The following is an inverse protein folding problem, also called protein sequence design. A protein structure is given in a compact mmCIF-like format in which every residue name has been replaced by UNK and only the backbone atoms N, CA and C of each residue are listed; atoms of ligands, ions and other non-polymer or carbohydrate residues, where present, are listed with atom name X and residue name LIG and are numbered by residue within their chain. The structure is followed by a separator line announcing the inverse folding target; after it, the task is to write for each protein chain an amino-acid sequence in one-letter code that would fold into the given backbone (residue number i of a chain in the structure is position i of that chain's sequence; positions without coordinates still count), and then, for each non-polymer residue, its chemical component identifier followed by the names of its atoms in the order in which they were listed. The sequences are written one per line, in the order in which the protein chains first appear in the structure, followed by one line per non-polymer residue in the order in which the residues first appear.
data_IF_388852475404
#
_entry.id   IF_388852475404
#
_cell.length_a   1.000
_cell.length_b   1.000
_cell.length_c   1.000
_cell.angle_alpha   90.00
_cell.angle_beta   90.00
_cell.angle_gamma   90.00
#
_symmetry.space_group_name_H-M   'P 1'
#
loop_
_entity.id
_entity.type
_entity.pdbx_description
1 polymer ?
#
# COMPACT_ATOMS: atom_id res chain seq x y z
N UNK A 1 72.70 -39.52 -1.56
CA UNK A 1 71.14 -39.33 -0.94
C UNK A 1 70.14 -38.43 -1.65
N UNK A 2 69.45 -38.56 -2.07
CA UNK A 2 68.34 -38.03 -2.59
C UNK A 2 67.17 -37.92 -2.63
N UNK A 3 66.53 -36.36 -2.42
CA UNK A 3 65.27 -36.04 -2.17
C UNK A 3 63.76 -37.06 -2.21
N UNK A 4 63.30 -37.09 -1.34
CA UNK A 4 61.57 -37.31 -1.73
C UNK A 4 60.79 -36.98 -2.09
N UNK A 5 60.42 -36.73 -3.11
CA UNK A 5 59.20 -35.92 -3.50
C UNK A 5 57.52 -36.58 -3.34
N UNK A 6 57.36 -36.16 -2.77
CA UNK A 6 55.31 -36.77 -2.65
C UNK A 6 54.93 -36.06 -3.86
N UNK A 7 54.84 -37.30 -4.94
CA UNK A 7 53.80 -36.81 -5.77
C UNK A 7 52.17 -36.60 -5.44
N UNK A 8 52.11 -35.33 -5.44
CA UNK A 8 50.63 -34.77 -5.32
C UNK A 8 50.02 -35.31 -6.47
N UNK A 9 48.55 -36.18 -6.47
CA UNK A 9 47.73 -36.82 -7.00
C UNK A 9 47.22 -35.44 -7.63
N UNK A 10 46.90 -33.97 -8.11
CA UNK A 10 46.36 -33.56 -8.72
C UNK A 10 44.94 -34.42 -9.46
N UNK A 11 43.29 -34.29 -8.62
CA UNK A 11 42.54 -34.79 -9.78
C UNK A 11 42.23 -33.89 -10.40
N UNK A 12 42.54 -33.85 -11.30
CA UNK A 12 41.83 -33.27 -12.42
C UNK A 12 40.12 -33.06 -12.39
N UNK A 13 39.90 -32.30 -11.78
CA UNK A 13 38.53 -31.68 -11.91
C UNK A 13 38.56 -30.83 -13.09
N UNK A 14 37.90 -31.50 -14.37
CA UNK A 14 37.35 -31.48 -15.48
C UNK A 14 36.87 -29.80 -15.58
N UNK A 15 37.34 -28.84 -15.31
CA UNK A 15 36.90 -27.51 -16.14
C UNK A 15 35.93 -27.54 -17.20
N UNK A 16 34.18 -27.85 -16.96
CA UNK A 16 33.22 -27.56 -17.53
C UNK A 16 33.74 -25.85 -18.00
N UNK A 17 33.60 -25.05 -19.09
CA UNK A 17 33.41 -23.88 -19.65
C UNK A 17 32.21 -23.71 -19.04
N UNK A 18 31.75 -22.39 -18.36
CA UNK A 18 30.36 -22.14 -18.14
C UNK A 18 29.73 -22.18 -20.08
N UNK A 19 28.50 -23.24 -19.85
CA UNK A 19 27.85 -23.12 -21.17
C UNK A 19 26.95 -21.73 -21.11
N UNK A 20 26.70 -21.11 -22.04
CA UNK A 20 25.72 -19.91 -21.70
C UNK A 20 24.67 -20.30 -21.60
N UNK A 21 23.93 -20.89 -20.69
CA UNK A 21 22.41 -20.98 -20.58
C UNK A 21 21.82 -20.41 -21.52
N UNK A 22 20.88 -21.48 -21.77
CA UNK A 22 20.23 -21.65 -22.67
C UNK A 22 19.64 -20.47 -22.75
N UNK A 23 19.49 -18.99 -23.70
CA UNK A 23 18.66 -18.06 -23.53
C UNK A 23 17.53 -18.34 -23.64
N UNK A 24 16.78 -17.41 -22.30
CA UNK A 24 15.41 -18.04 -21.90
C UNK A 24 14.35 -17.55 -23.09
N UNK A 25 13.67 -17.63 -23.54
CA UNK A 25 13.28 -17.88 -25.07
C UNK A 25 13.00 -16.50 -25.61
N UNK A 26 13.73 -15.65 -26.56
CA UNK A 26 13.62 -14.34 -27.39
C UNK A 26 11.78 -13.67 -26.81
N UNK A 27 10.79 -14.18 -27.42
CA UNK A 27 9.58 -13.77 -26.89
C UNK A 27 9.11 -13.34 -25.34
N UNK A 28 10.10 -13.90 -24.19
CA UNK A 28 9.89 -13.56 -22.52
C UNK A 28 10.69 -12.38 -22.38
N UNK A 29 11.74 -11.84 -23.31
CA UNK A 29 12.66 -10.37 -23.09
C UNK A 29 11.35 -9.49 -23.19
N UNK A 30 10.97 -9.85 -24.53
CA UNK A 30 9.85 -9.03 -24.88
C UNK A 30 9.13 -8.25 -23.74
N UNK A 31 8.76 -9.28 -22.82
CA UNK A 31 7.66 -9.30 -21.81
C UNK A 31 8.09 -8.56 -20.49
N UNK A 32 9.56 -8.87 -20.32
CA UNK A 32 10.33 -8.23 -19.09
C UNK A 32 10.37 -6.76 -19.37
N UNK A 33 10.65 -6.33 -20.70
CA UNK A 33 10.70 -5.06 -20.93
C UNK A 33 9.09 -4.04 -20.64
N UNK A 34 8.24 -5.02 -21.13
CA UNK A 34 6.41 -4.11 -20.75
C UNK A 34 6.53 -4.26 -19.03
N UNK A 35 7.39 -5.32 -18.37
CA UNK A 35 7.32 -5.25 -16.80
C UNK A 35 7.74 -3.74 -16.28
N UNK A 36 9.25 -3.68 -17.19
CA UNK A 36 9.93 -2.28 -16.63
C UNK A 36 9.35 -0.58 -16.68
N UNK A 37 8.74 -1.44 -18.31
CA UNK A 37 7.96 -0.14 -18.68
C UNK A 37 6.27 0.27 -17.55
N UNK A 38 6.05 -0.44 -16.96
CA UNK A 38 4.92 -0.40 -16.18
C UNK A 38 4.96 -0.40 -14.87
N UNK A 39 6.20 -0.49 -14.18
CA UNK A 39 6.95 0.00 -12.92
C UNK A 39 7.63 1.44 -13.23
N UNK A 40 7.01 2.14 -12.96
CA UNK A 40 7.12 3.25 -13.34
C UNK A 40 8.83 4.33 -12.70
N UNK A 41 8.58 5.62 -12.70
CA UNK A 41 10.22 5.88 -12.04
C UNK A 41 9.88 6.50 -10.82
N UNK A 42 8.89 6.31 -10.42
CA UNK A 42 8.99 6.69 -9.07
C UNK A 42 10.21 5.63 -8.15
N UNK A 43 10.41 6.53 -7.19
CA UNK A 43 12.14 5.97 -6.43
C UNK A 43 11.50 4.75 -5.80
N UNK A 44 10.34 4.94 -5.55
CA UNK A 44 9.19 3.85 -4.83
C UNK A 44 9.48 1.94 -5.57
N UNK A 45 9.40 2.30 -7.08
CA UNK A 45 9.19 1.62 -7.68
C UNK A 45 10.34 1.18 -8.63
N UNK A 46 11.45 2.48 -8.63
CA UNK A 46 12.93 2.09 -9.12
C UNK A 46 13.59 1.29 -8.30
N UNK A 47 13.16 0.46 -7.52
CA UNK A 47 14.33 -1.06 -6.63
C UNK A 47 13.96 -2.11 -7.87
N UNK A 48 13.09 -2.15 -8.46
CA UNK A 48 12.35 -3.04 -9.66
C UNK A 48 13.51 -2.93 -11.03
N UNK A 49 14.22 -1.38 -11.25
CA UNK A 49 15.29 -1.36 -12.25
C UNK A 49 16.98 -1.54 -11.81
N UNK A 50 16.65 -1.32 -10.28
CA UNK A 50 18.34 -1.62 -10.06
C UNK A 50 19.18 -2.58 -10.79
N UNK A 51 20.46 -2.65 -10.71
CA UNK A 51 21.39 -3.97 -11.45
C UNK A 51 21.29 -4.86 -10.82
N UNK A 52 21.06 -5.15 -9.36
CA UNK A 52 20.82 -6.53 -8.83
C UNK A 52 19.51 -7.17 -8.69
N UNK A 53 18.13 -5.86 -9.09
CA UNK A 53 17.00 -6.98 -9.38
C UNK A 53 17.54 -7.48 -11.37
N UNK A 54 17.89 -6.43 -11.98
CA UNK A 54 18.22 -6.84 -13.30
C UNK A 54 18.78 -8.58 -13.68
N UNK A 55 20.38 -7.96 -12.53
CA UNK A 55 20.87 -9.24 -12.23
C UNK A 55 20.31 -10.14 -12.08
N UNK A 56 19.55 -10.36 -11.21
CA UNK A 56 18.45 -11.80 -10.63
C UNK A 56 17.37 -12.49 -11.44
N UNK A 57 16.94 -10.96 -12.37
CA UNK A 57 16.06 -11.60 -13.64
C UNK A 57 16.93 -12.37 -14.75
N UNK A 58 18.18 -12.43 -14.63
CA UNK A 58 18.84 -13.27 -15.30
C UNK A 58 19.04 -14.44 -14.86
N UNK A 59 19.23 -14.28 -13.60
CA UNK A 59 19.94 -15.90 -12.83
C UNK A 59 18.93 -16.64 -11.99
N UNK A 60 18.09 -16.22 -11.44
CA UNK A 60 16.63 -16.73 -11.28
C UNK A 60 15.49 -16.79 -12.19
N UNK A 61 15.27 -18.05 -12.58
CA UNK A 61 14.37 -18.51 -13.43
C UNK A 61 12.91 -17.79 -12.88
N UNK A 62 12.67 -18.03 -11.55
CA UNK A 62 11.30 -18.42 -11.09
C UNK A 62 11.22 -16.34 -10.69
N UNK A 63 11.83 -15.73 -10.83
CA UNK A 63 11.99 -14.27 -10.55
C UNK A 63 11.92 -13.16 -12.08
N UNK A 64 12.28 -14.62 -13.03
CA UNK A 64 12.31 -14.28 -14.48
C UNK A 64 11.15 -14.08 -15.18
N UNK A 65 10.69 -15.66 -14.77
CA UNK A 65 9.15 -15.84 -15.11
C UNK A 65 7.82 -14.77 -14.33
N UNK A 66 8.25 -14.70 -13.34
CA UNK A 66 7.08 -13.83 -12.68
C UNK A 66 7.18 -12.21 -13.25
N UNK A 67 8.55 -11.46 -13.44
CA UNK A 67 8.58 -10.96 -14.38
C UNK A 67 7.81 -10.55 -15.87
N UNK A 68 8.18 -11.45 -16.38
CA UNK A 68 7.93 -11.91 -17.35
C UNK A 68 6.52 -12.20 -17.92
N UNK A 69 5.50 -12.85 -16.66
CA UNK A 69 4.47 -12.97 -16.37
C UNK A 69 3.47 -11.58 -15.88
N UNK A 70 3.99 -10.67 -15.27
CA UNK A 70 3.30 -9.15 -14.65
C UNK A 70 3.49 -8.84 -16.23
N UNK A 71 4.83 -8.65 -17.00
CA UNK A 71 4.80 -7.73 -18.28
C UNK A 71 3.67 -8.23 -19.18
N UNK A 72 3.36 -9.33 -19.57
CA UNK A 72 2.56 -10.07 -20.08
C UNK A 72 0.93 -9.40 -20.00
N UNK A 73 0.69 -9.70 -18.33
CA UNK A 73 -0.73 -9.66 -18.08
C UNK A 73 -0.68 -7.55 -18.21
N UNK A 74 0.74 -6.90 -17.87
CA UNK A 74 0.15 -5.52 -18.24
C UNK A 74 0.11 -5.23 -19.66
N UNK A 75 0.70 -5.86 -20.48
CA UNK A 75 0.84 -5.60 -21.96
C UNK A 75 -0.71 -5.72 -22.75
N UNK A 76 -1.50 -7.14 -22.29
CA UNK A 76 -2.44 -6.98 -22.69
C UNK A 76 -3.37 -6.05 -21.99
N UNK A 77 -3.58 -5.85 -20.76
CA UNK A 77 -4.58 -4.85 -20.04
C UNK A 77 -3.91 -3.14 -21.23
N UNK A 78 -3.05 -3.12 -21.26
CA UNK A 78 -3.09 -2.19 -21.67
C UNK A 78 -3.23 -2.11 -23.79
N UNK A 79 -3.50 -2.91 -24.12
CA UNK A 79 -3.71 -3.16 -25.47
C UNK A 79 -2.62 -3.01 -26.47
N UNK A 80 -1.51 -3.54 -25.47
CA UNK A 80 0.00 -3.22 -26.11
C UNK A 80 -0.03 -4.63 -26.90
N UNK A 81 -0.46 -5.99 -26.53
CA UNK A 81 -0.48 -7.66 -27.24
C UNK A 81 -1.54 -7.99 -27.36
N UNK A 82 -2.41 -8.68 -27.96
CA UNK A 82 -3.56 -9.40 -28.45
C UNK A 82 -2.95 -10.88 -27.98
N UNK A 83 -3.66 -11.20 -27.10
CA UNK A 83 -3.29 -12.83 -26.34
C UNK A 83 -4.07 -13.75 -27.37
N UNK A 84 -3.17 -14.70 -28.20
CA UNK A 84 -3.51 -15.66 -28.80
C UNK A 84 -3.91 -16.78 -28.43
N UNK A 85 -5.46 -17.90 -28.48
CA UNK A 85 -6.22 -18.45 -27.86
C UNK A 85 -5.10 -19.73 -27.30
N UNK A 86 -3.96 -19.96 -27.63
CA UNK A 86 -2.59 -20.90 -27.30
C UNK A 86 -1.54 -20.53 -26.53
N UNK A 87 -1.95 -19.23 -25.93
CA UNK A 87 -0.86 -19.00 -24.65
C UNK A 87 -1.89 -19.02 -23.54
N UNK A 88 -0.39 -20.01 -22.46
CA UNK A 88 -0.80 -20.19 -21.39
C UNK A 88 -1.44 -18.81 -20.59
N UNK A 89 -2.59 -18.99 -19.84
CA UNK A 89 -3.29 -17.41 -19.38
C UNK A 89 -1.83 -17.22 -18.14
N UNK A 90 -1.36 -15.86 -18.17
CA UNK A 90 -0.40 -15.08 -17.59
C UNK A 90 -1.06 -15.76 -16.08
N UNK A 91 -2.15 -15.55 -15.81
CA UNK A 91 -2.71 -15.70 -14.12
C UNK A 91 -2.86 -16.91 -13.96
N UNK A 92 -2.73 -17.84 -14.78
CA UNK A 92 -2.70 -19.69 -14.48
C UNK A 92 -0.72 -19.66 -14.05
N UNK A 93 0.26 -19.06 -14.65
CA UNK A 93 1.46 -19.03 -14.56
C UNK A 93 1.52 -18.54 -13.08
N UNK A 94 1.38 -17.07 -12.53
CA UNK A 94 1.36 -16.49 -11.77
C UNK A 94 0.61 -17.52 -10.67
N UNK A 95 -0.29 -18.28 -10.39
CA UNK A 95 -0.84 -19.12 -9.18
C UNK A 95 0.34 -19.80 -8.89
N UNK A 96 0.99 -20.82 -10.49
CA UNK A 96 2.03 -21.43 -9.78
C UNK A 96 3.21 -21.03 -9.24
N UNK A 97 3.45 -19.51 -9.95
CA UNK A 97 4.92 -18.82 -9.13
C UNK A 97 4.04 -18.90 -7.49
N UNK A 98 3.22 -18.29 -7.50
CA UNK A 98 2.98 -18.07 -5.73
C UNK A 98 3.16 -19.08 -4.75
N UNK A 99 2.30 -20.36 -5.10
CA UNK A 99 2.76 -21.82 -4.84
C UNK A 99 4.10 -22.17 -4.98
N UNK A 100 4.94 -21.96 -5.78
CA UNK A 100 6.32 -21.96 -5.49
C UNK A 100 7.50 -20.94 -4.27
N UNK A 101 6.35 -19.61 -4.72
CA UNK A 101 7.18 -18.78 -3.74
C UNK A 101 6.56 -19.15 -2.01
N UNK A 102 5.56 -19.63 -1.88
CA UNK A 102 5.14 -19.64 -0.13
C UNK A 102 5.46 -21.33 -0.08
N UNK A 103 6.22 -22.43 -1.00
CA UNK A 103 7.14 -23.55 -0.53
C UNK A 103 8.43 -22.77 -0.01
N UNK A 104 8.55 -21.75 -0.76
CA UNK A 104 10.15 -21.33 -0.68
C UNK A 104 10.44 -20.80 0.69
N UNK A 105 9.25 -20.03 0.73
CA UNK A 105 9.11 -19.10 2.40
C UNK A 105 8.94 -19.74 3.69
N UNK A 106 8.29 -20.82 2.98
CA UNK A 106 7.95 -21.63 4.56
C UNK A 106 9.53 -22.78 4.32
N UNK A 107 10.42 -22.79 4.21
CA UNK A 107 11.79 -23.81 3.98
C UNK A 107 12.94 -22.71 3.10
N UNK A 108 13.45 -21.69 3.70
CA UNK A 108 14.23 -21.13 3.46
C UNK A 108 15.88 -21.63 2.91
N UNK A 109 16.19 -21.43 2.26
CA UNK A 109 18.10 -21.76 2.19
C UNK A 109 18.40 -21.57 2.86
N UNK A 110 19.77 -22.66 3.12
CA UNK A 110 20.66 -22.49 4.53
C UNK A 110 21.61 -21.38 4.01
N UNK A 111 21.48 -20.41 4.04
CA UNK A 111 22.32 -19.49 3.61
C UNK A 111 22.32 -17.64 3.03
N UNK A 112 20.46 -17.60 3.31
CA UNK A 112 19.78 -16.23 2.89
C UNK A 112 18.63 -16.46 3.44
N UNK A 113 18.66 -15.34 4.50
CA UNK A 113 17.19 -15.74 5.50
C UNK A 113 15.70 -14.66 4.77
N UNK A 114 16.22 -14.27 3.86
CA UNK A 114 15.65 -13.05 3.11
C UNK A 114 15.41 -13.31 1.65
N UNK A 115 16.13 -14.74 1.06
CA UNK A 115 17.07 -15.10 -0.66
C UNK A 115 15.28 -14.70 -1.25
N UNK A 116 14.20 -15.21 -0.49
CA UNK A 116 12.43 -15.37 -1.38
C UNK A 116 11.95 -13.83 -1.54
N UNK A 117 12.45 -12.88 -1.27
CA UNK A 117 12.05 -11.79 -0.59
C UNK A 117 12.07 -10.95 -1.80
N UNK A 118 12.53 -11.08 -3.23
CA UNK A 118 12.35 -10.45 -4.02
C UNK A 118 11.05 -10.43 -5.38
N UNK A 119 11.18 -12.11 -5.08
CA UNK A 119 10.12 -13.02 -5.45
C UNK A 119 8.80 -12.45 -5.30
N UNK A 120 8.72 -12.59 -3.54
CA UNK A 120 7.67 -12.51 -2.83
C UNK A 120 7.22 -10.82 -3.14
N UNK A 121 8.21 -9.76 -3.00
CA UNK A 121 7.49 -8.70 -3.49
C UNK A 121 7.05 -8.09 -4.93
N UNK A 122 7.64 -9.06 -6.02
CA UNK A 122 7.22 -9.27 -7.54
C UNK A 122 5.70 -9.51 -7.18
N UNK A 123 5.38 -10.70 -7.06
CA UNK A 123 3.87 -11.56 -6.97
C UNK A 123 3.27 -10.39 -6.13
N UNK A 124 3.32 -9.93 -4.91
CA UNK A 124 2.70 -8.47 -4.06
C UNK A 124 2.01 -7.74 -5.43
N UNK A 125 2.99 -7.36 -6.35
CA UNK A 125 2.11 -6.30 -8.00
C UNK A 125 1.50 -7.47 -8.46
N UNK A 126 1.42 -8.42 -8.89
CA UNK A 126 0.74 -9.66 -9.63
C UNK A 126 -0.98 -9.56 -8.83
N UNK A 127 -0.82 -9.52 -7.40
CA UNK A 127 -2.05 -9.13 -6.73
C UNK A 127 -3.09 -8.42 -6.54
N UNK A 128 -2.20 -7.01 -6.83
CA UNK A 128 -2.86 -5.89 -6.60
C UNK A 128 -3.22 -5.52 -8.18
N UNK A 129 -2.82 -6.47 -9.25
CA UNK A 129 -3.02 -6.02 -10.93
C UNK A 129 -4.58 -7.53 -10.69
N UNK A 130 -4.75 -8.51 -10.20
CA UNK A 130 -5.56 -9.33 -10.40
C UNK A 130 -6.72 -9.75 -9.24
N UNK A 131 -6.84 -8.94 -8.50
CA UNK A 131 -7.45 -8.59 -6.91
C UNK A 131 -8.38 -7.36 -7.25
N UNK A 132 -9.33 -7.65 -7.42
CA UNK A 132 -10.24 -6.02 -7.40
C UNK A 132 -10.89 -5.65 -6.10
N UNK A 133 -10.61 -6.15 -5.19
CA UNK A 133 -10.87 -5.99 -3.40
C UNK A 133 -9.46 -5.94 -2.48
N UNK A 134 -8.63 -6.29 -3.41
CA UNK A 134 -7.19 -6.23 -2.63
C UNK A 134 -6.60 -7.20 -1.29
N UNK A 135 -8.01 -7.79 -0.93
CA UNK A 135 -8.25 -8.85 -0.36
C UNK A 135 -6.58 -10.32 -0.12
N UNK A 136 -6.60 -10.88 -1.49
CA UNK A 136 -5.54 -11.80 -1.57
C UNK A 136 -3.97 -10.70 -1.49
N UNK A 137 -4.21 -9.73 -1.84
CA UNK A 137 -2.92 -8.94 -1.60
C UNK A 137 -2.49 -8.54 -0.53
N UNK A 138 -3.54 -8.23 0.71
CA UNK A 138 -3.19 -8.20 1.76
C UNK A 138 -3.13 -9.54 2.19
N UNK A 139 -3.45 -10.46 1.97
CA UNK A 139 -3.33 -11.12 3.10
C UNK A 139 -1.56 -12.18 2.38
N UNK A 140 -1.46 -11.61 1.03
CA UNK A 140 0.27 -11.89 0.70
C UNK A 140 1.22 -11.27 1.27
N UNK A 141 0.45 -10.05 1.62
CA UNK A 141 1.44 -9.11 2.44
C UNK A 141 1.51 -9.64 4.03
N UNK A 142 0.64 -10.32 4.09
CA UNK A 142 0.92 -11.11 5.71
C UNK A 142 1.65 -11.92 5.63
N UNK A 143 1.44 -13.31 4.58
CA UNK A 143 2.30 -14.50 4.71
C UNK A 143 3.88 -13.66 4.42
N UNK A 144 4.12 -12.63 3.78
CA UNK A 144 5.76 -12.40 3.51
C UNK A 144 6.18 -11.70 4.96
N UNK A 145 5.30 -10.70 5.49
CA UNK A 145 5.11 -10.65 7.07
C UNK A 145 5.89 -12.35 7.92
N UNK A 146 5.15 -12.93 7.73
CA UNK A 146 5.12 -14.40 9.04
C UNK A 146 6.76 -14.77 8.37
N UNK A 147 7.22 -14.38 7.25
CA UNK A 147 8.37 -14.83 6.57
C UNK A 147 9.41 -14.39 7.05
N UNK A 148 9.66 -12.65 6.95
CA UNK A 148 10.60 -11.73 7.46
C UNK A 148 10.56 -11.78 8.68
N UNK A 149 9.71 -11.66 9.40
CA UNK A 149 9.60 -11.46 10.91
C UNK A 149 10.19 -12.02 11.93
N UNK A 150 10.92 -13.03 11.71
CA UNK A 150 11.68 -13.96 12.61
C UNK A 150 12.82 -12.82 12.36
N UNK A 151 13.40 -12.36 11.26
CA UNK A 151 14.67 -11.91 10.83
C UNK A 151 14.63 -10.09 11.04
N UNK A 152 13.44 -10.02 11.62
CA UNK A 152 13.78 -8.24 11.47
C UNK A 152 14.05 -7.80 13.03
N UNK A 153 14.25 -8.42 14.07
CA UNK A 153 15.25 -8.09 15.18
C UNK A 153 16.68 -8.41 15.13
N UNK A 154 17.32 -9.19 14.02
CA UNK A 154 18.42 -8.85 13.62
C UNK A 154 18.81 -8.76 11.71
N UNK A 155 18.79 -7.19 11.98
CA UNK A 155 19.13 -7.64 10.38
C UNK A 155 20.53 -7.38 9.76
N UNK A 156 21.32 -7.56 10.76
CA UNK A 156 22.93 -7.89 10.29
C UNK A 156 23.31 -8.73 8.92
N UNK A 157 23.94 -8.23 8.31
CA UNK A 157 24.43 -8.76 7.08
C UNK A 157 23.60 -9.21 5.57
N UNK A 158 22.17 -7.85 5.82
CA UNK A 158 21.15 -7.94 4.52
C UNK A 158 22.09 -7.31 3.53
N UNK A 159 21.81 -7.55 2.80
CA UNK A 159 21.72 -6.62 1.56
C UNK A 159 21.57 -5.05 1.09
N UNK A 160 21.92 -4.32 0.29
CA UNK A 160 21.09 -3.18 0.21
C UNK A 160 19.87 -3.06 -0.23
N UNK A 161 19.49 -4.44 -1.38
CA UNK A 161 18.48 -4.32 -2.38
C UNK A 161 17.49 -5.24 -0.87
N UNK A 162 18.37 -5.87 -0.72
CA UNK A 162 16.76 -6.47 0.70
C UNK A 162 16.39 -5.38 1.68
N UNK A 163 17.22 -4.11 2.01
CA UNK A 163 16.83 -3.21 3.19
C UNK A 163 15.36 -2.36 1.45
N UNK A 164 16.31 -2.18 0.61
CA UNK A 164 14.88 -1.13 -0.42
C UNK A 164 13.64 -2.38 -0.41
N UNK A 165 14.05 -3.69 -0.50
CA UNK A 165 12.35 -4.60 -0.45
C UNK A 165 11.46 -4.66 0.98
N UNK A 166 12.66 -4.67 1.95
CA UNK A 166 11.94 -4.11 3.51
C UNK A 166 10.91 -3.26 3.13
N UNK A 167 11.53 -1.86 2.68
CA UNK A 167 10.89 -0.73 2.72
C UNK A 167 10.03 -0.29 1.93
N UNK A 168 9.50 -0.96 1.08
CA UNK A 168 8.95 -1.57 -0.20
C UNK A 168 7.52 -2.86 0.44
N UNK A 169 7.84 -3.19 1.20
CA UNK A 169 7.09 -4.10 2.14
C UNK A 169 5.79 -3.26 3.09
N UNK A 170 7.26 -2.68 3.92
CA UNK A 170 6.23 -1.66 4.61
C UNK A 170 5.60 -1.28 4.57
N UNK A 171 5.54 0.21 3.49
CA UNK A 171 5.06 1.15 2.35
C UNK A 171 3.42 0.36 1.78
N UNK A 172 3.88 -0.48 1.26
CA UNK A 172 2.64 -1.29 0.70
C UNK A 172 1.87 -2.11 2.26
N UNK A 173 2.42 -2.68 3.81
CA UNK A 173 1.53 -2.78 4.34
C UNK A 173 1.16 -1.37 5.19
N UNK A 174 1.57 -0.70 5.16
CA UNK A 174 1.36 1.03 5.89
C UNK A 174 -0.16 1.31 4.78
N UNK A 175 0.02 1.43 3.57
CA UNK A 175 -0.96 1.42 2.37
C UNK A 175 -1.88 0.65 2.77
N UNK A 176 -1.62 -0.37 2.64
CA UNK A 176 -2.85 -1.46 3.30
C UNK A 176 -3.83 -0.74 4.01
N UNK A 177 -3.02 -0.95 5.79
CA UNK A 177 -3.93 -0.43 6.79
C UNK A 177 -4.72 0.97 6.44
N UNK A 178 -4.22 1.88 5.72
CA UNK A 178 -5.21 3.09 5.27
C UNK A 178 -6.54 2.66 4.82
N UNK A 179 -6.63 1.79 3.75
CA UNK A 179 -7.52 1.53 2.82
C UNK A 179 -8.59 0.52 3.72
N UNK A 180 -8.02 -0.07 5.18
CA UNK A 180 -8.91 -1.00 6.07
C UNK A 180 -8.22 -0.33 7.62
N UNK A 181 -9.34 0.60 8.52
CA UNK A 181 -8.48 0.90 9.58
C UNK A 181 -8.42 -0.73 10.77
N UNK A 182 -7.04 -0.47 10.33
CA UNK A 182 -6.33 -1.84 10.67
C UNK A 182 -5.22 -1.15 11.13
N UNK A 183 -4.37 -2.15 12.05
CA UNK A 183 -3.19 -1.75 12.67
C UNK A 183 -2.07 -2.45 11.34
N UNK A 184 -0.96 -1.69 10.91
CA UNK A 184 0.08 -2.26 10.28
C UNK A 184 0.63 -3.75 11.01
N UNK A 185 0.91 -4.75 10.00
CA UNK A 185 1.37 -6.00 10.55
C UNK A 185 2.80 -5.44 11.16
N UNK A 186 3.39 -6.40 12.23
CA UNK A 186 4.31 -5.88 13.34
C UNK A 186 4.43 -4.67 14.23
N UNK A 187 5.78 -4.37 13.74
CA UNK A 187 6.88 -2.80 14.64
C UNK A 187 7.17 -1.88 13.29
N UNK A 188 7.24 -0.66 13.67
CA UNK A 188 7.68 0.32 12.71
C UNK A 188 9.37 -0.21 13.06
N UNK A 189 9.60 -0.41 12.15
CA UNK A 189 11.81 -0.81 11.81
C UNK A 189 12.28 0.12 10.82
N UNK A 190 11.63 0.74 10.34
CA UNK A 190 11.48 1.85 9.41
C UNK A 190 13.48 2.56 10.27
N UNK A 191 13.30 3.06 11.65
CA UNK A 191 14.30 3.80 12.62
C UNK A 191 15.70 2.43 12.12
N UNK A 192 15.37 1.34 12.51
CA UNK A 192 16.37 0.21 12.28
C UNK A 192 16.87 0.34 11.45
N UNK A 193 16.51 0.62 10.26
CA UNK A 193 16.87 0.58 9.00
C UNK A 193 17.91 2.05 8.62
N UNK A 194 17.44 2.68 8.62
CA UNK A 194 18.41 4.43 8.97
C UNK A 194 19.47 4.31 9.40
N UNK A 195 19.60 3.34 10.57
CA UNK A 195 20.89 3.66 11.66
C UNK A 195 22.04 2.72 11.32
N UNK A 196 21.99 2.21 9.82
CA UNK A 196 23.24 1.75 9.16
C UNK A 196 23.87 2.10 8.17
N UNK A 197 23.44 3.84 7.75
CA UNK A 197 23.95 4.28 6.65
C UNK A 197 24.69 4.97 7.22
N UNK A 198 26.23 4.82 7.81
CA UNK A 198 27.29 5.36 7.97
C UNK A 198 27.69 5.98 6.46
N UNK A 199 27.65 6.84 5.98
CA UNK A 199 28.22 7.15 5.10
C UNK A 199 26.82 8.14 4.22
N UNK A 200 27.16 8.97 3.20
CA UNK A 200 26.32 9.47 2.31
C UNK A 200 25.37 8.44 1.21
N UNK A 201 24.87 7.64 1.57
CA UNK A 201 24.24 6.45 1.30
C UNK A 201 23.00 7.18 1.89
N UNK A 202 22.29 8.04 0.57
CA UNK A 202 21.48 8.66 0.28
C UNK A 202 20.78 9.59 1.20
N UNK A 203 20.67 10.90 1.04
CA UNK A 203 19.46 11.60 2.39
C UNK A 203 18.38 11.52 1.63
N UNK A 204 17.79 11.00 0.58
CA UNK A 204 16.58 9.82 -0.08
C UNK A 204 16.25 8.60 1.10
N UNK A 205 17.10 8.17 1.10
CA UNK A 205 16.87 6.55 1.87
C UNK A 205 16.54 6.88 3.30
N UNK A 206 17.03 8.08 4.39
CA UNK A 206 16.99 8.21 5.70
C UNK A 206 15.36 9.42 5.15
N UNK A 207 15.34 10.18 4.27
CA UNK A 207 13.87 10.97 4.45
C UNK A 207 12.86 9.70 3.80
N UNK A 208 12.92 8.80 3.23
CA UNK A 208 11.80 7.76 2.87
C UNK A 208 11.86 6.67 4.24
N UNK A 209 13.28 6.16 5.13
CA UNK A 209 12.44 6.08 6.57
C UNK A 209 11.69 7.01 7.45
N UNK A 210 12.27 8.07 6.96
CA UNK A 210 11.56 8.71 8.18
C UNK A 210 9.93 8.69 7.72
N UNK A 211 9.48 9.26 6.22
CA UNK A 211 8.25 8.98 5.49
C UNK A 211 7.33 7.63 6.01
N UNK A 212 7.87 6.98 5.79
CA UNK A 212 7.34 5.15 6.17
C UNK A 212 7.42 5.48 7.37
N UNK A 213 7.95 5.66 8.78
CA UNK A 213 7.86 5.89 10.16
C UNK A 213 6.90 6.67 10.24
N UNK A 214 6.26 7.71 9.77
CA UNK A 214 5.23 9.00 9.56
C UNK A 214 4.22 7.88 9.41
N UNK A 215 4.08 7.57 7.90
CA UNK A 215 2.85 6.63 7.79
C UNK A 215 2.51 5.68 8.62
N UNK A 216 3.09 5.03 8.95
CA UNK A 216 3.17 3.97 10.23
C UNK A 216 2.52 4.34 11.07
N UNK A 217 2.81 5.73 11.97
CA UNK A 217 1.78 6.19 12.90
C UNK A 217 1.00 6.73 12.98
N UNK A 218 0.60 7.18 11.31
CA UNK A 218 -0.92 7.75 10.63
C UNK A 218 -1.57 6.22 11.36
N UNK A 219 -1.58 5.39 10.89
CA UNK A 219 -1.92 3.73 10.64
C UNK A 219 -2.12 3.42 11.74
N UNK A 220 -1.26 3.31 12.80
CA UNK A 220 -1.69 3.15 14.20
C UNK A 220 -2.39 4.15 14.68
N UNK A 221 -2.46 5.39 14.92
CA UNK A 221 -3.61 6.37 15.04
C UNK A 221 -4.56 6.07 14.87
N UNK A 222 -4.83 6.07 13.28
CA UNK A 222 -6.61 5.59 13.09
C UNK A 222 -6.80 4.83 13.16
N UNK A 223 -6.05 3.20 13.73
CA UNK A 223 -6.75 2.00 14.30
C UNK A 223 -7.35 2.62 15.85
N UNK A 224 -6.49 3.51 16.35
CA UNK A 224 -6.43 3.62 18.12
C UNK A 224 -7.62 4.45 18.18
N UNK A 225 -8.44 5.47 17.26
CA UNK A 225 -8.95 6.45 17.00
C UNK A 225 -10.11 5.61 17.38
N UNK A 226 -10.15 4.90 15.88
CA UNK A 226 -11.55 3.78 15.73
C UNK A 226 -12.04 2.89 17.04
N UNK A 227 -11.07 2.00 17.40
CA UNK A 227 -11.19 1.28 18.79
C UNK A 227 -11.68 2.07 19.75
N UNK A 228 -10.89 2.89 20.36
CA UNK A 228 -11.10 4.42 21.08
C UNK A 228 -12.77 4.77 21.11
N UNK A 229 -12.91 4.93 19.97
CA UNK A 229 -14.24 5.54 19.26
C UNK A 229 -15.59 4.67 19.54
N UNK A 230 -15.74 3.06 19.46
CA UNK A 230 -15.60 2.15 19.54
C UNK A 230 -16.27 1.64 20.89
N UNK A 231 -15.13 1.61 21.85
CA UNK A 231 -14.88 1.47 23.36
C UNK A 231 -15.91 2.88 23.67
N UNK A 232 -15.88 3.89 23.72
CA UNK A 232 -16.78 4.80 24.20
C UNK A 232 -18.31 4.59 24.19
N UNK A 233 -18.43 4.17 22.73
CA UNK A 233 -19.86 4.07 22.52
C UNK A 233 -20.59 2.76 22.44
N UNK A 234 -20.02 1.49 22.73
CA UNK A 234 -20.68 0.20 23.31
C UNK A 234 -20.58 0.46 24.91
N UNK A 235 -20.03 1.12 25.62
CA UNK A 235 -20.35 1.35 27.45
C UNK A 235 -21.24 1.11 28.00
N UNK A 236 -21.92 0.63 28.89
CA UNK A 236 -22.91 0.39 29.59
C UNK A 236 -23.49 1.05 30.35
N UNK A 237 -22.36 2.51 30.62
CA UNK A 237 -23.27 3.87 31.32
C UNK A 237 -22.58 4.70 29.90
N UNK A 238 -23.18 5.71 29.38
CA UNK A 238 -22.54 6.25 28.56
C UNK A 238 -21.90 7.62 29.23
N UNK A 239 -21.20 7.66 30.22
CA UNK A 239 -20.29 8.87 31.26
C UNK A 239 -18.87 8.17 30.56
N UNK A 240 -18.25 8.83 29.76
CA UNK A 240 -16.62 8.70 29.20
C UNK A 240 -16.02 8.24 30.37
N UNK A 241 -15.25 7.41 30.82
CA UNK A 241 -14.80 7.34 32.04
C UNK A 241 -13.76 8.25 31.93
N UNK A 242 -12.79 8.76 33.24
CA UNK A 242 -11.72 9.35 33.32
C UNK A 242 -10.56 9.07 32.12
N UNK A 243 -10.38 7.58 32.35
CA UNK A 243 -9.55 6.58 31.56
C UNK A 243 -9.85 6.98 29.59
N UNK A 244 -11.18 6.76 29.82
CA UNK A 244 -11.29 6.99 28.20
C UNK A 244 -10.77 8.27 27.66
N UNK A 245 -11.31 9.70 28.47
CA UNK A 245 -10.94 10.93 28.29
C UNK A 245 -8.86 11.33 27.87
N UNK A 246 -8.56 10.58 29.13
CA UNK A 246 -6.64 10.48 29.16
C UNK A 246 -6.30 9.75 27.88
N UNK A 247 -6.98 8.61 27.61
CA UNK A 247 -6.52 7.92 26.28
C UNK A 247 -7.21 8.72 25.18
N UNK A 248 -7.94 9.25 24.84
CA UNK A 248 -8.36 10.45 23.77
C UNK A 248 -7.75 11.28 23.80
N UNK A 249 -6.93 11.85 25.20
CA UNK A 249 -6.23 13.14 24.64
C UNK A 249 -4.62 13.19 24.56
N UNK A 250 -4.06 11.59 24.70
CA UNK A 250 -3.17 10.87 24.81
C UNK A 250 -3.14 10.81 23.33
N UNK A 251 -4.24 10.16 22.44
CA UNK A 251 -4.21 10.55 21.01
C UNK A 251 -4.14 11.74 20.23
N UNK A 252 -4.71 12.94 20.43
CA UNK A 252 -4.54 14.17 19.78
C UNK A 252 -2.93 14.62 20.45
N UNK A 253 -2.49 14.71 21.21
CA UNK A 253 -1.22 15.12 21.79
C UNK A 253 -0.17 14.35 20.80
N UNK A 254 -0.56 13.03 20.27
CA UNK A 254 0.52 11.96 19.59
C UNK A 254 0.33 12.73 17.73
N UNK A 255 -0.98 13.16 18.05
CA UNK A 255 -1.40 13.35 16.19
C UNK A 255 -1.01 14.89 16.30
N UNK A 256 -0.91 15.18 17.36
CA UNK A 256 -0.27 17.05 17.16
C UNK A 256 1.12 16.80 17.26
N UNK A 257 2.14 16.10 17.79
CA UNK A 257 3.67 16.07 17.52
C UNK A 257 3.90 15.25 16.36
N UNK A 258 3.25 14.59 15.56
CA UNK A 258 3.52 14.26 14.50
C UNK A 258 3.01 15.15 13.18
N UNK A 259 2.09 15.87 13.32
CA UNK A 259 2.15 16.87 12.26
C UNK A 259 2.96 17.96 12.76
N UNK A 260 3.68 18.37 13.78
CA UNK A 260 4.46 19.40 13.90
C UNK A 260 5.84 18.86 13.29
N UNK A 261 5.66 17.41 13.55
CA UNK A 261 7.25 17.17 12.96
C UNK A 261 7.21 16.94 11.46
N UNK A 262 5.78 16.66 10.60
CA UNK A 262 5.77 16.95 9.49
C UNK A 262 6.07 18.28 8.98
N UNK A 263 5.69 18.94 9.44
CA UNK A 263 5.17 20.41 8.88
C UNK A 263 6.95 21.13 8.97
N UNK A 264 7.77 20.47 9.96
CA UNK A 264 8.95 21.02 9.79
C UNK A 264 9.85 20.56 8.33
N UNK A 265 9.91 19.41 8.22
CA UNK A 265 10.20 18.61 6.77
C UNK A 265 9.15 19.38 5.72
N UNK A 266 8.43 19.31 5.48
CA UNK A 266 7.23 20.36 4.16
C UNK A 266 7.92 21.64 4.38
N UNK A 267 7.92 22.57 5.74
CA UNK A 267 8.64 23.78 5.31
C UNK A 267 10.10 23.79 5.29
N UNK A 268 11.35 22.83 5.96
CA UNK A 268 12.40 22.67 6.19
C UNK A 268 13.15 22.27 4.83
N UNK A 269 12.42 21.76 3.57
CA UNK A 269 13.13 21.33 2.60
C UNK A 269 13.35 22.45 1.72
N UNK A 270 13.89 23.69 2.18
CA UNK A 270 14.08 24.91 0.92
C UNK A 270 15.21 24.73 0.42
N UNK A 271 16.36 24.02 1.14
CA UNK A 271 17.32 24.64 0.66
C UNK A 271 18.55 23.53 -0.03
N UNK A 272 18.40 22.05 -0.03
CA UNK A 272 19.47 20.92 -0.62
C UNK A 272 18.84 19.97 -1.50
N UNK A 273 17.75 19.32 -1.84
CA UNK A 273 17.73 18.15 -2.32
C UNK A 273 15.66 18.39 -2.94
N UNK A 274 15.65 19.01 -3.89
CA UNK A 274 14.54 19.15 -4.41
C UNK A 274 14.09 17.87 -5.03
N UNK A 275 14.61 17.33 -5.89
CA UNK A 275 14.06 16.08 -6.30
C UNK A 275 13.26 14.51 -5.38
N UNK A 276 14.21 14.70 -4.17
CA UNK A 276 14.02 13.74 -3.28
C UNK A 276 12.81 14.50 -3.13
N UNK A 277 12.60 15.28 -2.33
CA UNK A 277 10.96 15.74 -1.56
C UNK A 277 10.02 15.82 -2.39
N UNK A 278 9.79 15.65 -3.55
CA UNK A 278 9.18 16.07 -4.58
C UNK A 278 8.06 14.23 -4.74
N UNK A 279 9.19 13.72 -4.85
CA UNK A 279 8.19 12.54 -4.69
C UNK A 279 7.73 11.76 -3.43
N UNK A 280 8.06 11.77 -2.54
CA UNK A 280 7.61 12.11 -0.67
C UNK A 280 6.72 13.22 -0.43
N UNK A 281 6.73 14.37 -0.85
CA UNK A 281 5.66 15.55 -0.37
C UNK A 281 4.73 15.37 -0.89
N UNK A 282 3.52 14.37 -1.39
CA UNK A 282 2.42 14.06 -1.33
C UNK A 282 2.29 13.26 -0.21
N UNK A 283 2.91 12.73 0.08
CA UNK A 283 2.69 11.17 1.34
C UNK A 283 2.42 12.50 2.16
N UNK A 284 3.59 13.26 2.73
CA UNK A 284 4.10 14.11 3.97
C UNK A 284 1.99 15.32 4.02
N UNK A 285 2.05 15.62 2.63
CA UNK A 285 0.96 16.32 2.81
C UNK A 285 -0.30 15.70 3.09
N UNK A 286 -0.38 14.41 2.43
CA UNK A 286 -1.19 13.70 3.21
C UNK A 286 -1.66 13.36 4.52
N UNK A 287 -0.64 13.25 4.85
CA UNK A 287 -0.59 12.73 6.41
C UNK A 287 -0.88 13.71 7.53
N UNK A 288 -0.50 14.94 6.93
CA UNK A 288 -1.40 16.59 7.76
C UNK A 288 -2.92 16.32 7.57
N UNK A 289 -3.68 16.18 6.10
CA UNK A 289 -5.05 16.38 5.29
C UNK A 289 -5.53 15.00 6.32
N UNK A 290 -4.85 13.82 6.17
CA UNK A 290 -5.53 12.56 6.55
C UNK A 290 -6.26 12.73 8.22
N UNK A 291 -5.04 13.17 8.77
CA UNK A 291 -4.92 13.19 10.43
C UNK A 291 -5.80 14.47 10.81
N UNK A 292 -5.76 15.26 10.05
CA UNK A 292 -6.91 16.57 10.47
C UNK A 292 -8.24 16.17 10.74
N UNK A 293 -8.62 15.66 8.65
CA UNK A 293 -9.87 15.11 8.88
C UNK A 293 -10.29 13.69 9.88
N UNK A 294 -9.49 12.68 9.91
CA UNK A 294 -9.87 12.12 11.29
C UNK A 294 -10.34 12.37 12.66
N UNK A 295 -9.77 13.34 12.79
CA UNK A 295 -10.00 14.61 14.05
C UNK A 295 -11.05 15.17 13.63
N UNK A 296 -11.83 15.72 12.57
CA UNK A 296 -12.47 16.41 12.07
C UNK A 296 -14.07 14.92 12.30
N UNK A 297 -13.80 13.73 11.80
CA UNK A 297 -14.88 12.82 11.55
C UNK A 297 -15.10 11.74 12.54
N UNK A 298 -14.32 12.28 13.80
CA UNK A 298 -14.71 11.62 15.07
C UNK A 298 -15.79 12.61 16.30
N UNK A 299 -16.66 12.59 16.41
CA UNK A 299 -17.48 13.49 17.40
C UNK A 299 -17.19 13.04 19.13
N UNK A 300 -16.62 11.90 19.36
CA UNK A 300 -16.05 11.87 20.68
C UNK A 300 -14.74 12.34 20.54
N UNK A 301 -13.63 12.91 19.51
CA UNK A 301 -12.40 13.12 19.74
C UNK A 301 -12.67 14.92 20.21
N UNK A 302 -14.60 15.52 18.98
CA UNK A 302 -14.73 16.92 19.60
C UNK A 302 -14.87 17.02 20.79
N UNK A 303 -15.64 16.28 21.53
CA UNK A 303 -15.71 16.40 22.99
C UNK A 303 -15.00 16.48 24.06
N UNK A 304 -13.76 16.26 23.45
CA UNK A 304 -12.62 16.32 24.72
C UNK A 304 -12.45 17.88 25.00
N UNK A 305 -12.94 18.60 25.07
CA UNK A 305 -12.72 20.03 25.84
C UNK A 305 -11.52 20.64 25.44
N UNK A 306 -10.93 20.11 24.50
CA UNK A 306 -9.20 20.47 24.02
C UNK A 306 -9.43 21.15 22.75
N UNK A 307 -8.58 21.82 22.37
CA UNK A 307 -7.76 22.55 20.95
C UNK A 307 -7.08 21.19 20.05
N UNK A 308 -8.33 20.51 19.32
CA UNK A 308 -7.78 19.92 18.32
C UNK A 308 -6.75 20.03 17.10
N UNK A 309 -5.94 19.70 16.84
CA UNK A 309 -4.81 20.01 15.59
C UNK A 309 -5.79 19.83 14.32
N UNK A 310 -6.60 20.75 13.74
CA UNK A 310 -7.36 20.53 12.77
C UNK A 310 -6.88 21.95 11.97
N UNK A 311 -6.53 21.04 10.83
CA UNK A 311 -5.84 22.11 9.36
C UNK A 311 -7.65 23.32 9.36
N UNK A 312 -7.35 24.40 9.16
CA UNK A 312 -7.95 25.25 8.43
C UNK A 312 -8.91 25.04 7.17
N UNK A 313 -10.06 25.15 6.76
CA UNK A 313 -10.45 24.23 5.22
C UNK A 313 -10.01 25.13 4.29
N UNK A 314 -9.58 26.12 4.35
CA UNK A 314 -8.89 26.88 2.82
C UNK A 314 -7.68 26.48 3.37
N UNK A 315 -6.60 25.80 4.31
CA UNK A 315 -5.42 25.47 4.12
C UNK A 315 -6.05 23.45 3.49
N UNK A 316 -6.77 23.19 4.18
CA UNK A 316 -7.22 21.59 3.62
C UNK A 316 -7.33 21.56 1.89
N UNK A 317 -8.23 22.80 1.43
CA UNK A 317 -8.73 22.67 0.41
C UNK A 317 -6.99 22.64 -0.54
N UNK A 318 -6.67 23.98 0.01
CA UNK A 318 -5.02 24.21 -1.13
C UNK A 318 -4.11 22.47 -0.37
N UNK A 319 -4.24 22.15 0.94
CA UNK A 319 -3.57 20.92 0.34
C UNK A 319 -3.31 19.85 -0.49
N UNK A 320 -5.02 19.46 -0.45
CA UNK A 320 -5.61 18.52 -1.18
C UNK A 320 -5.45 18.82 -2.97
N UNK A 321 -5.82 20.09 -3.05
CA UNK A 321 -5.54 20.79 -5.01
C UNK A 321 -3.92 20.70 -4.69
N UNK A 322 -2.69 20.76 -3.92
CA UNK A 322 -1.19 20.26 -3.72
C UNK A 322 -1.13 18.71 -4.51
N UNK A 323 -1.17 17.97 -3.07
CA UNK A 323 -1.24 16.85 -3.64
C UNK A 323 -2.06 16.27 -4.73
N UNK A 324 -2.73 16.52 -5.04
CA UNK A 324 -3.57 16.40 -6.94
C UNK A 324 -2.69 16.45 -7.41
N UNK A 325 -2.32 17.70 -7.59
CA UNK A 325 -1.00 18.51 -9.03
C UNK A 325 0.35 17.55 -8.51
N UNK A 326 0.54 17.13 -7.60
CA UNK A 326 1.85 16.16 -8.02
C UNK A 326 1.87 15.06 -8.26
N UNK A 327 0.32 14.73 -7.46
CA UNK A 327 0.01 12.69 -8.33
C UNK A 327 0.01 13.24 -9.52
N UNK A 328 -0.79 14.05 -10.41
CA UNK A 328 -0.81 14.16 -11.83
C UNK A 328 0.43 14.18 -12.40
N UNK A 329 1.80 15.01 -11.96
CA UNK A 329 2.97 15.30 -11.99
C UNK A 329 3.54 14.11 -11.81
N UNK A 330 3.80 13.17 -10.84
CA UNK A 330 4.47 12.25 -10.95
C UNK A 330 3.92 10.69 -11.68
N UNK A 331 2.69 10.64 -11.93
CA UNK A 331 2.03 10.03 -12.58
C UNK A 331 1.42 10.27 -14.06
N UNK A 332 2.26 11.32 -14.73
CA UNK A 332 2.01 11.19 -16.00
C UNK A 332 1.98 9.99 -17.05
N UNK A 333 2.60 9.04 -17.05
CA UNK A 333 1.99 7.51 -17.55
C UNK A 333 1.28 6.88 -16.88
N UNK A 334 0.66 5.73 -17.66
CA UNK A 334 -0.16 4.24 -16.95
C UNK A 334 0.72 3.68 -16.99
N UNK A 335 1.71 3.60 -15.27
CA UNK A 335 1.93 3.15 -14.40
C UNK A 335 2.11 1.88 -13.47
N UNK A 336 2.31 1.58 -13.06
CA UNK A 336 1.64 0.65 -12.02
C UNK A 336 2.37 1.46 -10.36
N UNK A 337 2.82 2.49 -10.48
CA UNK A 337 3.04 3.73 -9.54
C UNK A 337 1.87 4.41 -9.42
N UNK A 338 0.55 4.40 -9.73
CA UNK A 338 -0.62 5.11 -9.40
C UNK A 338 -1.13 4.47 -8.31
N UNK A 339 -0.87 2.90 -8.15
CA UNK A 339 -1.60 2.23 -7.40
C UNK A 339 -1.40 2.69 -5.89
N UNK A 340 0.37 3.21 -5.01
CA UNK A 340 0.80 3.70 -4.30
C UNK A 340 -0.29 5.20 -3.80
N UNK A 341 -1.04 6.07 -5.05
CA UNK A 341 -1.64 6.87 -4.57
C UNK A 341 -3.29 6.35 -4.08
N UNK A 342 -3.56 5.23 -4.96
CA UNK A 342 -4.63 4.86 -4.66
C UNK A 342 -5.21 5.22 -3.17
N UNK A 343 -4.70 4.33 -2.13
CA UNK A 343 -4.99 4.88 -0.84
C UNK A 343 -5.43 6.87 0.12
N UNK A 344 -4.71 7.28 -1.11
CA UNK A 344 -4.91 9.51 -0.53
C UNK A 344 -5.97 9.18 -1.27
N UNK A 345 -6.65 8.80 -2.29
CA UNK A 345 -8.30 9.69 -2.75
C UNK A 345 -8.83 9.38 -2.35
N UNK A 346 -9.68 9.08 -1.66
CA UNK A 346 -10.32 9.31 -0.74
C UNK A 346 -10.17 10.02 -0.08
N UNK A 347 -9.01 10.44 1.16
CA UNK A 347 -8.47 11.51 2.07
C UNK A 347 -8.94 12.92 1.00
N UNK A 348 -8.16 12.30 -0.42
CA UNK A 348 -8.33 13.81 -0.99
C UNK A 348 -9.79 14.67 -1.69
N UNK A 349 -10.46 13.11 -1.70
CA UNK A 349 -12.08 13.73 -2.38
C UNK A 349 -12.86 14.30 -1.11
N UNK A 350 -12.23 13.64 -0.50
CA UNK A 350 -13.31 14.30 1.14
C UNK A 350 -12.92 15.40 1.62
N UNK A 351 -12.11 16.05 1.16
CA UNK A 351 -11.74 17.57 1.44
C UNK A 351 -12.98 18.67 0.68
N UNK A 352 -12.76 19.43 1.61
CA UNK A 352 -13.93 20.78 0.57
C UNK A 352 -13.06 21.16 -0.72
N UNK A 353 -13.06 20.18 -1.96
CA UNK A 353 -12.66 19.82 -3.07
C UNK A 353 -13.80 21.45 -3.96
N UNK A 354 -13.04 22.52 -4.75
CA UNK A 354 -13.90 23.01 -5.92
C UNK A 354 -13.94 22.11 -6.72
N UNK A 355 -15.19 22.29 -7.70
CA UNK A 355 -15.78 21.44 -8.08
C UNK A 355 -15.20 21.25 -9.81
N UNK A 356 -14.07 22.03 -9.64
CA UNK A 356 -12.82 21.92 -10.88
C UNK A 356 -11.91 20.34 -10.29
N UNK A 357 -12.17 20.22 -9.05
CA UNK A 357 -11.43 19.25 -8.79
C UNK A 357 -11.92 17.20 -8.76
N UNK A 358 -12.97 17.95 -8.80
CA UNK A 358 -13.78 16.27 -8.57
C UNK A 358 -13.50 15.59 -10.10
N UNK A 359 -13.69 16.09 -10.67
CA UNK A 359 -13.12 15.90 -12.44
C UNK A 359 -11.89 15.03 -12.31
N UNK A 360 -10.94 15.48 -11.89
CA UNK A 360 -9.86 15.55 -11.96
C UNK A 360 -9.23 14.09 -11.21
N UNK A 361 -9.86 14.02 -10.09
CA UNK A 361 -9.88 12.34 -8.91
C UNK A 361 -10.48 11.76 -10.06
N UNK A 362 -11.80 11.54 -10.87
CA UNK A 362 -12.52 10.10 -11.18
C UNK A 362 -11.18 10.44 -12.86
N UNK A 363 -10.64 11.15 -13.42
CA UNK A 363 -9.42 11.26 -13.97
C UNK A 363 -8.32 9.96 -13.93
N UNK A 364 -7.83 9.89 -12.63
CA UNK A 364 -6.91 9.68 -12.21
C UNK A 364 -7.44 7.88 -11.57
N UNK A 365 -8.71 8.06 -11.00
CA UNK A 365 -8.93 6.68 -10.97
C UNK A 365 -9.40 5.71 -12.08
N UNK A 366 -9.55 6.56 -13.52
CA UNK A 366 -10.00 6.31 -14.80
C UNK A 366 -8.55 5.43 -15.53
N UNK A 367 -7.36 6.53 -14.92
CA UNK A 367 -5.71 6.16 -15.12
C UNK A 367 -5.76 4.53 -14.72
N UNK A 368 -5.99 4.87 -13.37
CA UNK A 368 -5.20 3.21 -12.98
C UNK A 368 -6.40 2.02 -12.82
N UNK A 369 -7.78 2.52 -13.25
CA UNK A 369 -8.12 0.88 -14.05
C UNK A 369 -7.84 1.01 -15.11
N UNK A 370 -7.74 1.68 -16.02
CA UNK A 370 -6.61 0.86 -17.61
C UNK A 370 -5.68 1.11 -17.25
N UNK A 371 -5.04 1.25 -16.33
CA UNK A 371 -3.33 0.05 -16.07
C UNK A 371 -3.59 -1.28 -15.53
N UNK A 372 -4.87 -1.30 -15.34
CA UNK A 372 -5.35 -2.84 -14.39
C UNK A 372 -5.43 -2.75 -12.63
N UNK A 373 -6.16 -1.87 -12.24
CA UNK A 373 -6.16 -1.62 -10.71
C UNK A 373 -7.67 -1.45 -10.65
N UNK A 374 -8.35 -2.77 -11.08
CA UNK A 374 -9.76 -3.19 -10.12
C UNK A 374 -10.30 -2.64 -9.31
N UNK A 375 -9.45 -2.11 -8.08
CA UNK A 375 -9.75 -1.46 -7.10
C UNK A 375 -9.96 -0.05 -7.75
N UNK A 376 -9.53 0.18 -8.34
CA UNK A 376 -9.66 1.88 -8.98
C UNK A 376 -11.38 2.34 -8.92
N UNK A 377 -11.68 1.22 -9.90
CA UNK A 377 -12.99 1.00 -10.04
C UNK A 377 -14.34 1.36 -9.11
N UNK A 378 -13.81 0.37 -7.58
CA UNK A 378 -14.67 0.06 -6.46
C UNK A 378 -14.69 1.50 -5.83
N UNK A 379 -13.64 2.22 -5.78
CA UNK A 379 -13.01 3.32 -4.99
C UNK A 379 -13.61 4.60 -5.70
N UNK A 380 -13.96 4.81 -7.27
CA UNK A 380 -14.64 5.59 -7.73
C UNK A 380 -16.10 5.60 -7.31
N UNK A 381 -16.85 4.34 -7.40
CA UNK A 381 -18.29 3.84 -7.28
C UNK A 381 -18.45 4.31 -5.61
N UNK A 382 -17.87 4.56 -4.61
CA UNK A 382 -17.71 4.73 -3.35
C UNK A 382 -17.34 6.73 -2.90
N UNK A 383 -17.20 7.15 -4.03
CA UNK A 383 -16.37 8.59 -4.21
C UNK A 383 -18.05 9.17 -4.70
N UNK A 384 -18.25 8.10 -5.64
CA UNK A 384 -19.18 9.18 -5.89
C UNK A 384 -20.84 9.10 -5.75
N UNK A 385 -20.65 8.18 -4.58
CA UNK A 385 -21.62 7.72 -4.05
C UNK A 385 -21.78 8.79 -2.00
N UNK A 386 -20.91 9.31 -2.31
CA UNK A 386 -20.78 10.42 -0.85
C UNK A 386 -20.53 11.50 -1.20
N UNK A 387 -20.70 11.62 -3.00
CA UNK A 387 -21.11 12.74 -2.99
C UNK A 387 -22.87 13.03 -3.04
N UNK A 388 -23.55 12.09 -3.45
CA UNK A 388 -24.58 12.15 -3.94
C UNK A 388 -25.18 12.51 -2.34
N UNK A 389 -25.15 11.37 -1.61
CA UNK A 389 -25.07 11.25 0.34
C UNK A 389 -25.01 13.03 0.59
N UNK A 390 -23.47 13.11 0.40
CA UNK A 390 -23.38 14.52 0.84
C UNK A 390 -24.09 15.78 0.62
N UNK A 391 -24.52 15.88 -0.65
CA UNK A 391 -25.39 17.17 -1.07
C UNK A 391 -26.78 16.66 -0.54
N UNK A 392 -27.27 15.52 -0.23
CA UNK A 392 -28.42 15.03 0.52
C UNK A 392 -28.59 16.11 2.00
N UNK A 393 -27.40 15.50 2.62
CA UNK A 393 -27.03 16.08 4.34
C UNK A 393 -27.18 17.28 4.04
N UNK A 394 -27.06 17.96 3.42
CA UNK A 394 -26.75 19.71 3.18
C UNK A 394 -28.41 20.41 3.06
N UNK A 395 -28.89 19.60 2.77
CA UNK A 395 -30.33 19.88 1.78
C UNK A 395 -30.96 19.50 3.23
N UNK A 396 -30.72 18.37 4.20
CA UNK A 396 -31.56 18.15 5.57
C UNK A 396 -31.21 19.10 6.32
N UNK A 397 -29.88 19.29 6.60
CA UNK A 397 -29.56 20.39 7.57
C UNK A 397 -31.00 21.60 7.48
N UNK A 398 -31.67 21.68 6.94
CA UNK A 398 -32.86 23.23 6.68
C UNK A 398 -33.96 22.13 7.32
N UNK A 399 -34.01 21.06 7.92
CA UNK A 399 -35.35 20.51 8.98
C UNK A 399 -34.30 19.48 9.53
N UNK A 400 -34.41 19.75 10.72
CA UNK A 400 -33.92 18.59 11.52
C UNK A 400 -34.51 17.87 11.77
N UNK A 401 -33.04 16.72 12.15
CA UNK A 401 -33.11 15.63 12.55
C UNK A 401 -32.27 14.72 12.47
N UNK A 402 -31.57 14.01 13.71
CA UNK A 402 -30.69 13.97 13.95
C UNK A 402 -30.55 11.97 13.35
N UNK A 403 -28.89 11.62 13.50
CA UNK A 403 -29.01 9.96 12.94
C UNK A 403 -29.07 9.70 11.46
N UNK A 404 -27.64 9.83 11.09
CA UNK A 404 -27.06 8.74 10.25
C UNK A 404 -25.64 9.01 10.17
N UNK A 405 -24.34 8.77 10.89
CA UNK A 405 -23.22 9.23 10.96
C UNK A 405 -21.83 7.71 11.20
N UNK A 406 -22.36 6.61 10.94
CA UNK A 406 -22.14 5.04 11.40
C UNK A 406 -21.05 4.35 10.03
N UNK A 407 -21.49 4.73 8.78
CA UNK A 407 -20.88 4.05 7.84
C UNK A 407 -19.95 4.68 6.91
N UNK A 408 -19.06 5.60 7.67
CA UNK A 408 -18.06 5.81 6.67
C UNK A 408 -16.64 5.63 6.41
N UNK A 409 -16.31 4.10 7.57
CA UNK A 409 -14.82 3.80 7.00
C UNK A 409 -14.75 2.20 6.89
N UNK A 410 -15.97 1.75 6.40
CA UNK A 410 -16.02 0.12 6.07
C UNK A 410 -15.77 -0.49 4.94
N UNK A 411 -14.93 -0.76 4.33
CA UNK A 411 -15.16 -1.91 3.64
C UNK A 411 -14.21 -2.76 4.41
N UNK A 412 -15.20 -3.85 4.99
CA UNK A 412 -14.96 -5.35 4.75
C UNK A 412 -16.57 -5.38 4.58
N UNK A 413 -16.86 -6.31 3.92
CA UNK A 413 -17.42 -7.82 4.01
C UNK A 413 -19.48 -7.82 4.35
N UNK A 414 -20.14 -7.58 3.23
CA UNK A 414 -21.74 -7.83 3.52
C UNK A 414 -21.72 -9.78 4.04
N UNK A 415 -20.87 -10.29 3.66
CA UNK A 415 -21.13 -11.93 3.86
C UNK A 415 -20.98 -12.92 5.47
N UNK A 416 -21.11 -12.21 6.58
CA UNK A 416 -20.81 -12.75 7.55
C UNK A 416 -21.61 -12.64 8.65
N UNK A 417 -23.28 -12.20 8.10
CA UNK A 417 -24.37 -12.82 9.11
C UNK A 417 -25.43 -13.63 8.53
N UNK A 418 -25.23 -15.09 8.18
CA UNK A 418 -26.08 -16.04 8.09
C UNK A 418 -26.21 -17.19 8.53
N UNK A 419 -25.72 -17.22 10.03
CA UNK A 419 -26.08 -19.10 10.61
C UNK A 419 -27.43 -18.59 11.56
N UNK A 420 -28.23 -19.12 11.83
CA UNK A 420 -29.63 -20.25 12.42
C UNK A 420 -30.31 -20.02 11.55
N UNK A 421 -31.04 -21.60 11.03
CA UNK A 421 -32.65 -22.31 12.09
C UNK A 421 -33.19 -22.57 11.32
N UNK A 422 -33.46 -23.37 9.95
CA UNK A 422 -34.61 -23.75 9.79
C UNK A 422 -36.00 -23.44 10.06
N UNK A 423 -36.68 -23.54 8.93
CA UNK A 423 -38.12 -23.44 9.18
C UNK A 423 -38.63 -23.26 7.64
N UNK A 424 -39.46 -23.93 6.66
CA UNK A 424 -40.66 -24.08 5.89
C UNK A 424 -41.19 -22.81 4.90
N UNK A 425 -40.55 -22.90 3.57
CA UNK A 425 -42.00 -22.76 2.80
C UNK A 425 -42.63 -21.59 3.14
N UNK A 426 -42.80 -20.27 1.96
CA UNK A 426 -43.79 -19.98 0.97
C UNK A 426 -43.14 -18.29 0.75
N UNK A 427 -43.60 -18.23 -0.44
CA UNK A 427 -43.09 -16.74 -1.33
C UNK A 427 -42.98 -15.80 -0.46
N UNK A 428 -42.41 -14.86 -0.07
CA UNK A 428 -42.00 -13.52 0.04
C UNK A 428 -40.59 -12.63 -0.05
N UNK A 429 -40.28 -11.96 -0.84
CA UNK A 429 -39.41 -11.01 -0.72
C UNK A 429 -38.88 -10.95 0.82
N UNK A 430 -37.55 -10.70 1.27
CA UNK A 430 -37.42 -10.20 2.75
C UNK A 430 -36.70 -8.79 2.88
N UNK A 431 -37.11 -7.88 3.64
CA UNK A 431 -37.32 -6.48 3.62
C UNK A 431 -36.29 -5.90 4.61
N UNK A 432 -35.10 -5.32 3.95
CA UNK A 432 -34.43 -4.66 4.39
C UNK A 432 -33.56 -3.74 3.09
N UNK A 433 -34.46 -3.25 2.68
CA UNK A 433 -33.84 -1.78 2.01
C UNK A 433 -34.68 -0.32 2.33
N UNK A 434 -35.69 -0.73 3.56
CA UNK A 434 -36.29 1.00 4.38
C UNK A 434 -35.43 2.34 4.92
N UNK A 435 -34.06 2.38 4.93
CA UNK A 435 -34.15 2.73 5.91
C UNK A 435 -32.26 3.73 5.70
N UNK A 436 -32.09 3.44 4.43
CA UNK A 436 -31.56 4.49 3.28
C UNK A 436 -32.51 5.29 2.20
N UNK A 437 -32.52 6.45 2.47
CA UNK A 437 -33.08 7.24 1.63
C UNK A 437 -32.55 7.79 0.12
N UNK A 438 -31.69 6.51 -0.23
CA UNK A 438 -30.91 6.99 -1.89
C UNK A 438 -31.24 5.88 -2.61
N UNK A 439 -32.51 6.04 -3.49
CA UNK A 439 -33.02 5.04 -3.83
C UNK A 439 -32.27 4.85 -5.35
N UNK A 440 -31.44 5.24 -5.49
CA UNK A 440 -30.42 5.02 -6.79
C UNK A 440 -28.88 4.98 -6.12
N UNK A 441 -28.34 3.96 -5.65
CA UNK A 441 -27.05 3.34 -5.85
C UNK A 441 -27.42 1.86 -5.87
#
# INVERSE_FOLDING_TARGET
MPRRVIAVQIVNVSASKPQPGQALVVPSWKHVGFFHMATGSLPLSALFHCDQMLALSHTDEDIFRAISSIGQLYASRMGLESFSKRQVHPRTSLIADKRICEDRMRRPSKGSAMGCLPFAMILAIAELLLDDSADNWRGWIEKVFNYIGPNLHDLTGITALEEDLLRFWQLNNVLGSFARPEKPLGSDFSRSLSSRHDGAASAFSAAYDHLLSVLWRVSDLQKRIFDWTSDVTQGPDHQSSVNDTVRGLGIVSEISGMQQEVLDVVLGTSTAEASVSDSLEPFYRWALLGTSQLMQQHANLQALECTLPILPQDLARDQSIAILNDIERLVTKPTLDIAFFLPLMETVHLSPLGDDSRPRVAILLDRAESCGFGVAKALRDHVECLLVCGTAHDRSQMQGIDHASHHLLSWVNPAVQCNDGVGSSHDALPPLLQNCGCRRC
#
